data_IF_608690065967
#
_entry.id   IF_608690065967
#
_cell.length_a   1.000
_cell.length_b   1.000
_cell.length_c   1.000
_cell.angle_alpha   90.00
_cell.angle_beta   90.00
_cell.angle_gamma   90.00
#
_symmetry.space_group_name_H-M   'P 1'
#
loop_
_entity.id
_entity.type
_entity.pdbx_description
1 polymer ?
#
# COMPACT_ATOMS: atom_id res chain seq x y z
N UNK A 1 8.14 -8.59 13.66
CA UNK A 1 7.92 -8.28 12.19
C UNK A 1 6.16 -7.48 11.56
N UNK A 2 6.77 -6.34 10.97
CA UNK A 2 5.12 -5.94 10.67
C UNK A 2 4.43 -6.43 9.64
N UNK A 3 3.35 -6.17 9.42
CA UNK A 3 2.59 -6.61 8.85
C UNK A 3 1.61 -5.88 8.03
N UNK A 4 0.99 -6.25 6.76
CA UNK A 4 -0.87 -5.79 6.76
C UNK A 4 -1.58 -6.76 6.63
N UNK A 5 -2.85 -6.81 6.83
CA UNK A 5 -3.77 -7.83 6.05
C UNK A 5 -4.70 -7.08 5.27
N UNK A 6 -5.00 -7.75 3.96
CA UNK A 6 -5.63 -7.01 2.45
C UNK A 6 -6.98 -8.48 2.40
N UNK A 7 -8.37 -7.33 2.65
CA UNK A 7 -9.75 -8.43 2.50
C UNK A 7 -10.00 -7.63 0.77
N UNK A 8 -10.34 -8.69 0.47
CA UNK A 8 -11.90 -8.25 -0.92
C UNK A 8 -12.93 -9.25 -0.50
N UNK A 9 -14.09 -8.51 -0.42
CA UNK A 9 -15.12 -9.60 0.21
C UNK A 9 -15.63 -10.29 -1.07
N UNK A 10 -15.81 -9.86 -2.56
CA UNK A 10 -16.49 -10.29 -3.33
C UNK A 10 -15.38 -11.75 -3.48
N UNK A 11 -14.04 -11.56 -3.82
CA UNK A 11 -13.24 -12.40 -4.20
C UNK A 11 -12.82 -13.65 -2.82
N UNK A 12 -13.18 -13.22 -1.79
CA UNK A 12 -13.02 -13.69 -0.85
C UNK A 12 -11.51 -13.91 -0.45
N UNK A 13 -10.65 -13.11 -1.20
CA UNK A 13 -9.56 -12.77 -0.44
C UNK A 13 -8.98 -12.23 0.52
N UNK A 14 -8.48 -12.74 1.00
CA UNK A 14 -8.15 -12.10 2.32
C UNK A 14 -6.32 -12.79 2.41
N UNK A 15 -5.41 -12.34 2.47
CA UNK A 15 -3.93 -12.22 2.46
C UNK A 15 -3.48 -11.54 3.47
N UNK A 16 -2.03 -11.72 3.98
CA UNK A 16 -1.12 -10.93 4.71
C UNK A 16 0.30 -10.87 4.08
N UNK A 17 0.65 -9.18 4.35
CA UNK A 17 1.57 -8.82 3.50
C UNK A 17 2.41 -8.61 4.67
N UNK A 18 4.00 -9.18 4.75
CA UNK A 18 5.11 -8.83 5.57
C UNK A 18 5.73 -7.17 4.68
N UNK A 19 5.76 -6.35 5.58
CA UNK A 19 6.13 -5.29 5.74
C UNK A 19 8.08 -5.30 5.02
N UNK A 20 8.56 -4.62 4.73
CA UNK A 20 10.08 -4.61 4.47
C UNK A 20 10.97 -3.33 5.23
N UNK A 21 10.66 -2.73 6.34
CA UNK A 21 11.29 -2.23 6.99
C UNK A 21 12.88 -1.63 6.82
N UNK A 22 13.45 -3.21 6.62
CA UNK A 22 14.75 -2.28 6.43
C UNK A 22 15.38 -2.39 4.91
N UNK A 23 14.13 -2.02 3.68
CA UNK A 23 14.13 -1.97 2.78
C UNK A 23 13.60 -0.67 2.22
N UNK A 24 12.54 -0.17 3.20
CA UNK A 24 11.77 1.12 2.71
C UNK A 24 10.76 1.59 4.16
N UNK A 25 11.90 1.47 4.48
CA UNK A 25 11.37 2.26 6.34
C UNK A 25 10.49 3.19 6.30
N UNK A 26 10.66 5.15 4.92
CA UNK A 26 9.61 5.87 5.29
C UNK A 26 8.39 5.59 4.93
N UNK A 27 8.41 4.38 3.41
CA UNK A 27 7.21 4.33 3.63
C UNK A 27 6.53 3.25 4.18
N UNK A 28 7.21 2.23 4.66
CA UNK A 28 6.76 1.53 6.09
C UNK A 28 6.35 2.23 7.62
N UNK A 29 6.91 3.45 7.65
CA UNK A 29 6.28 4.18 8.67
C UNK A 29 4.74 4.54 8.43
N UNK A 30 4.75 5.37 6.79
CA UNK A 30 3.78 5.78 6.34
C UNK A 30 2.53 5.01 6.19
N UNK A 31 2.86 3.31 5.97
CA UNK A 31 2.13 2.95 5.85
C UNK A 31 1.03 2.30 7.13
N UNK A 32 2.07 2.60 8.24
CA UNK A 32 1.92 1.90 9.50
C UNK A 32 0.87 3.08 10.31
N UNK A 33 1.07 4.36 9.60
CA UNK A 33 0.85 5.32 10.59
C UNK A 33 -0.94 5.65 9.92
N UNK A 34 -1.20 5.23 8.50
CA UNK A 34 -2.11 5.63 7.67
C UNK A 34 -3.05 4.34 7.94
N UNK A 35 -2.69 2.96 8.47
CA UNK A 35 -3.63 1.92 9.16
C UNK A 35 -3.61 2.07 10.30
N UNK A 36 -3.06 2.85 11.29
CA UNK A 36 -3.23 2.47 12.00
C UNK A 36 -5.01 2.37 12.97
N UNK A 37 -5.86 2.78 11.78
CA UNK A 37 -6.96 2.10 11.96
C UNK A 37 -7.54 1.56 10.43
N UNK A 38 -8.66 0.55 10.51
CA UNK A 38 -8.76 -0.11 9.71
C UNK A 38 -9.28 0.63 8.11
N UNK A 39 -8.94 0.26 6.72
CA UNK A 39 -9.63 1.48 5.72
C UNK A 39 -10.26 0.51 4.76
N UNK A 40 -11.17 1.11 4.24
CA UNK A 40 -11.74 0.32 3.52
C UNK A 40 -11.38 1.44 1.96
N UNK A 41 -10.62 1.38 0.69
CA UNK A 41 -10.51 1.58 -0.27
C UNK A 41 -10.40 0.90 -1.72
N UNK A 42 -10.19 2.14 -2.69
CA UNK A 42 -11.15 1.43 -4.22
C UNK A 42 -9.86 0.81 -4.23
N UNK A 43 -10.45 -0.40 -5.13
CA UNK A 43 -9.51 -1.66 -5.73
C UNK A 43 -9.55 -1.24 -7.03
N UNK A 44 -8.76 -0.94 -7.78
CA UNK A 44 -8.51 -0.44 -9.55
C UNK A 44 -7.99 -1.62 -10.34
N UNK A 45 -8.64 -2.27 -11.22
CA UNK A 45 -7.11 -2.69 -11.93
C UNK A 45 -6.95 -2.25 -12.95
N UNK A 46 -5.38 -2.28 -12.41
CA UNK A 46 -4.92 -1.20 -13.91
C UNK A 46 -5.21 -1.94 -15.46
N UNK A 47 -5.13 -1.12 -16.27
CA UNK A 47 -5.44 -1.38 -17.78
C UNK A 47 -4.23 -1.69 -18.61
N UNK A 48 -3.18 -1.02 -17.89
CA UNK A 48 -1.85 -1.10 -18.76
C UNK A 48 -0.79 -1.06 -18.33
N UNK A 49 -0.90 -1.73 -17.09
CA UNK A 49 0.64 -2.00 -16.53
C UNK A 49 0.74 -4.05 -15.88
N UNK A 50 -0.45 -4.53 -16.28
CA UNK A 50 -0.44 -5.56 -15.94
C UNK A 50 -1.60 -6.28 -15.00
N UNK A 51 -0.83 -6.96 -13.99
CA UNK A 51 -1.86 -7.73 -13.02
C UNK A 51 -1.68 -6.98 -12.01
N UNK A 52 -2.16 -5.90 -11.97
CA UNK A 52 -2.07 -4.90 -10.87
C UNK A 52 -3.43 -4.41 -10.22
N UNK A 53 -3.69 -4.49 -9.14
CA UNK A 53 -5.05 -3.68 -8.58
C UNK A 53 -4.34 -2.54 -7.84
N UNK A 54 -4.26 -1.21 -8.34
CA UNK A 54 -3.71 -0.09 -7.49
C UNK A 54 -5.12 0.49 -6.91
N UNK A 55 -4.65 0.94 -5.52
CA UNK A 55 -5.81 1.52 -4.35
C UNK A 55 -5.16 2.40 -4.07
N UNK A 56 -5.76 3.70 -4.81
CA UNK A 56 -5.95 5.32 -4.22
C UNK A 56 -6.04 5.10 -3.38
N UNK A 57 -5.17 5.99 -1.91
CA UNK A 57 -5.44 6.34 -0.78
C UNK A 57 -6.17 7.97 -0.90
N UNK A 58 -7.53 8.20 -0.66
CA UNK A 58 -8.05 9.22 -0.63
C UNK A 58 -7.44 10.31 -0.19
N UNK A 59 -7.42 11.81 -0.75
CA UNK A 59 -6.58 12.97 -0.51
C UNK A 59 -7.33 13.47 1.26
N UNK A 60 -8.42 13.27 1.61
CA UNK A 60 -9.17 13.46 2.53
C UNK A 60 -8.46 12.75 3.93
N UNK A 61 -7.99 11.68 3.84
CA UNK A 61 -6.84 10.88 5.04
C UNK A 61 -5.93 11.67 4.95
N UNK A 62 -5.29 11.98 4.27
CA UNK A 62 -4.26 13.02 4.19
C UNK A 62 -4.06 14.07 4.90
N UNK A 63 -5.13 14.67 4.25
CA UNK A 63 -5.09 15.90 4.87
C UNK A 63 -4.99 16.50 6.24
N UNK A 64 -4.13 17.00 7.13
CA UNK A 64 -3.88 18.23 7.94
C UNK A 64 -3.02 16.72 8.86
N UNK A 65 -2.32 15.69 8.37
CA UNK A 65 -1.54 14.61 8.61
C UNK A 65 -0.12 14.64 9.12
N UNK A 66 -0.08 14.12 9.83
CA UNK A 66 1.60 14.58 9.73
C UNK A 66 2.69 13.43 8.84
N UNK A 67 2.29 12.36 8.79
CA UNK A 67 2.29 11.24 7.59
C UNK A 67 1.92 11.76 6.17
N UNK A 68 1.49 12.98 6.03
CA UNK A 68 1.34 13.34 4.65
C UNK A 68 2.39 13.92 3.80
N UNK A 69 3.12 13.64 4.14
CA UNK A 69 4.65 13.97 3.02
C UNK A 69 4.71 13.41 2.20
N UNK A 70 5.72 14.12 1.10
CA UNK A 70 5.65 12.59 -0.20
C UNK A 70 6.84 12.02 -0.06
N UNK A 71 5.91 10.55 -0.35
CA UNK A 71 6.87 9.39 -0.27
C UNK A 71 8.16 9.33 -1.08
N UNK A 72 9.92 9.11 -0.59
CA UNK A 72 10.65 8.75 -1.10
C UNK A 72 10.33 7.39 -1.85
N UNK A 73 11.52 7.08 -2.98
CA UNK A 73 11.40 6.11 -3.97
C UNK A 73 12.21 5.15 -3.10
N UNK A 74 11.96 4.60 -2.34
CA UNK A 74 12.74 3.72 -1.22
C UNK A 74 11.84 2.50 -2.15
N UNK A 75 13.21 1.29 -1.96
CA UNK A 75 12.89 -0.33 -2.89
C UNK A 75 12.10 0.06 -3.84
N UNK A 76 12.07 0.60 -4.71
CA UNK A 76 11.62 0.87 -6.62
C UNK A 76 11.84 -0.01 -7.58
N UNK A 77 10.65 -0.50 -8.41
CA UNK A 77 11.32 -1.54 -8.94
C UNK A 77 10.25 -1.21 -10.44
N UNK A 78 10.90 -1.60 -11.55
CA UNK A 78 10.12 -1.43 -13.04
C UNK A 78 9.32 -2.59 -13.09
N UNK A 79 10.01 -3.91 -12.59
CA UNK A 79 9.34 -5.06 -12.84
C UNK A 79 8.72 -6.08 -11.52
N UNK A 80 7.35 -5.16 -11.37
CA UNK A 80 6.96 -6.03 -9.84
C UNK A 80 6.57 -7.42 -10.54
N UNK A 81 7.19 -8.14 -8.83
CA UNK A 81 6.57 -9.70 -9.44
C UNK A 81 5.26 -10.01 -8.16
N UNK A 82 4.63 -10.99 -8.93
CA UNK A 82 3.29 -11.71 -7.54
C UNK A 82 3.52 -11.40 -6.26
N UNK A 83 2.70 -10.34 -5.89
CA UNK A 83 3.00 -10.19 -4.26
C UNK A 83 3.62 -9.07 -3.60
N UNK A 84 4.15 -8.40 -4.70
CA UNK A 84 4.62 -6.79 -4.27
C UNK A 84 3.65 -6.01 -4.10
N UNK A 85 3.46 -5.31 -3.17
CA UNK A 85 3.48 -4.39 -2.41
C UNK A 85 3.82 -2.88 -2.58
N UNK A 86 3.79 -1.91 -3.45
CA UNK A 86 4.48 -0.61 -4.37
C UNK A 86 3.47 0.34 -4.06
N UNK A 87 4.26 1.39 -3.40
CA UNK A 87 3.84 2.29 -3.53
C UNK A 87 4.43 3.90 -4.08
N UNK A 88 3.53 4.62 -4.83
CA UNK A 88 3.79 5.29 -5.93
C UNK A 88 2.99 7.14 -5.62
#
# INVERSE_FOLDING_TARGET
MTSIRITEPRSKLSVTALLLPEKAPENVAFLGAYLGRPRIIPGIHAMWTGPEISCPVPAADLAGQAYAQPLPAENATLTPQPGDIVLS
#
